data_IF_472464862045
#
_entry.id   IF_472464862045
#
_cell.length_a   1.000
_cell.length_b   1.000
_cell.length_c   1.000
_cell.angle_alpha   90.00
_cell.angle_beta   90.00
_cell.angle_gamma   90.00
#
_symmetry.space_group_name_H-M   'P 1'
#
loop_
_entity.id
_entity.type
_entity.pdbx_description
1 polymer ?
#
# COMPACT_ATOMS: atom_id res chain seq x y z
N UNK A 1 -19.79 41.45 -3.45
CA UNK A 1 -19.28 40.57 -4.57
C UNK A 1 -17.55 40.39 -4.33
N UNK A 2 -17.38 39.11 -4.19
CA UNK A 2 -15.72 38.89 -3.71
C UNK A 2 -15.22 37.75 -4.63
N UNK A 3 -14.82 38.51 -5.41
CA UNK A 3 -14.03 37.73 -6.95
C UNK A 3 -12.80 36.86 -6.32
N UNK A 4 -12.71 35.62 -6.61
CA UNK A 4 -11.86 34.77 -5.83
C UNK A 4 -10.76 34.01 -7.48
N UNK A 5 -9.98 34.62 -7.72
CA UNK A 5 -9.63 34.05 -9.32
C UNK A 5 -8.70 32.51 -8.90
N UNK A 6 -9.25 31.85 -9.59
CA UNK A 6 -9.03 30.09 -9.46
C UNK A 6 -8.08 30.33 -10.43
N UNK A 7 -6.39 30.36 -9.97
CA UNK A 7 -5.54 30.08 -10.15
C UNK A 7 -4.95 28.51 -9.84
N UNK A 8 -5.31 28.13 -11.66
CA UNK A 8 -5.00 26.76 -12.24
C UNK A 8 -3.81 25.88 -12.52
N UNK A 9 -2.94 25.40 -11.23
CA UNK A 9 -1.80 25.03 -12.04
C UNK A 9 -1.71 23.91 -12.80
N UNK A 10 -1.33 23.93 -13.74
CA UNK A 10 -1.18 23.06 -14.50
C UNK A 10 0.30 22.47 -14.41
N UNK A 11 0.46 20.90 -13.52
CA UNK A 11 2.14 20.85 -13.56
C UNK A 11 1.74 19.45 -14.65
N UNK A 12 2.25 19.63 -15.99
CA UNK A 12 2.75 18.49 -16.50
C UNK A 12 3.69 17.31 -16.17
N UNK A 13 3.26 16.28 -15.65
CA UNK A 13 4.57 15.41 -15.26
C UNK A 13 5.08 14.84 -16.54
N UNK A 14 6.11 14.72 -16.80
CA UNK A 14 7.02 13.83 -17.97
C UNK A 14 7.49 12.61 -17.53
N UNK A 15 6.68 11.39 -17.78
CA UNK A 15 7.58 10.22 -17.48
C UNK A 15 8.73 9.58 -17.88
N UNK A 16 9.62 9.39 -16.94
CA UNK A 16 11.74 9.10 -17.23
C UNK A 16 11.50 7.87 -17.42
N UNK A 17 11.14 6.67 -18.53
CA UNK A 17 11.28 5.35 -18.00
C UNK A 17 12.81 5.05 -18.52
N UNK A 18 12.68 4.85 -18.09
CA UNK A 18 14.57 3.55 -16.98
C UNK A 18 14.61 2.61 -17.51
N UNK A 19 14.68 2.14 -18.52
CA UNK A 19 14.50 0.63 -19.17
C UNK A 19 15.74 -0.21 -18.53
N UNK A 20 16.10 -1.02 -17.61
CA UNK A 20 17.00 -1.77 -17.28
C UNK A 20 16.75 -3.11 -18.33
N UNK A 21 17.88 -3.19 -19.21
CA UNK A 21 18.46 -4.92 -19.83
C UNK A 21 19.44 -5.75 -19.46
N UNK A 22 18.68 -6.57 -19.21
CA UNK A 22 19.92 -7.67 -18.35
C UNK A 22 19.61 -8.99 -19.05
N UNK A 23 20.52 -9.24 -19.95
CA UNK A 23 20.65 -10.46 -21.06
C UNK A 23 22.49 -10.52 -20.36
N UNK A 24 22.86 -11.98 -19.41
CA UNK A 24 23.62 -12.77 -20.13
C UNK A 24 24.08 -13.55 -19.10
N UNK A 25 24.01 -15.11 -18.96
CA UNK A 25 24.77 -15.77 -18.58
C UNK A 25 26.29 -16.44 -18.45
N UNK A 26 27.13 -16.81 -17.22
CA UNK A 26 28.26 -17.36 -17.21
C UNK A 26 28.26 -17.88 -16.29
N UNK A 27 27.59 -19.55 -15.61
CA UNK A 27 28.51 -20.55 -15.60
C UNK A 27 27.69 -21.84 -15.78
N UNK A 28 28.36 -22.88 -16.99
CA UNK A 28 27.82 -24.49 -16.86
C UNK A 28 28.22 -25.45 -16.26
N UNK A 29 27.32 -26.32 -16.17
CA UNK A 29 27.65 -27.97 -16.27
C UNK A 29 27.95 -28.34 -15.17
N UNK A 30 27.92 -29.62 -14.88
CA UNK A 30 27.96 -30.70 -15.02
C UNK A 30 26.72 -32.04 -14.05
N UNK A 31 26.43 -32.58 -14.96
CA UNK A 31 25.32 -33.68 -15.13
C UNK A 31 26.49 -34.99 -14.62
N UNK A 32 25.69 -35.77 -13.68
CA UNK A 32 26.29 -37.14 -13.48
C UNK A 32 25.18 -38.09 -12.69
N UNK A 33 24.12 -38.25 -13.82
CA UNK A 33 23.38 -39.05 -13.14
C UNK A 33 23.61 -40.40 -12.82
N UNK A 34 23.60 -41.53 -11.84
CA UNK A 34 23.37 -42.76 -11.63
C UNK A 34 22.95 -43.50 -10.42
N UNK A 35 21.33 -43.70 -10.46
CA UNK A 35 20.84 -45.13 -10.27
C UNK A 35 20.56 -45.80 -8.75
N UNK A 36 19.32 -45.93 -8.36
CA UNK A 36 18.41 -46.08 -7.41
C UNK A 36 18.75 -46.10 -6.08
N UNK A 37 16.84 -46.81 -5.67
CA UNK A 37 16.29 -47.19 -4.36
C UNK A 37 16.96 -46.43 -3.03
N UNK A 38 16.22 -45.83 -2.44
CA UNK A 38 14.55 -46.17 -2.10
C UNK A 38 13.99 -45.08 -0.88
N UNK A 39 12.46 -44.96 -0.71
CA UNK A 39 12.10 -43.98 -0.51
C UNK A 39 11.35 -42.44 -0.32
N UNK A 40 10.79 -42.23 -0.99
CA UNK A 40 9.65 -41.47 -0.87
C UNK A 40 10.49 -39.83 -0.58
N UNK A 41 10.64 -39.29 -1.79
CA UNK A 41 10.59 -37.90 -1.70
C UNK A 41 10.70 -37.24 -2.73
N UNK A 42 9.44 -35.96 -3.13
CA UNK A 42 9.26 -34.44 -3.34
C UNK A 42 10.17 -34.93 -4.69
N UNK A 43 9.32 -34.60 -5.97
CA UNK A 43 10.14 -33.74 -7.47
C UNK A 43 8.78 -33.65 -8.48
N UNK A 44 7.78 -32.73 -8.00
CA UNK A 44 7.00 -32.17 -8.88
C UNK A 44 7.78 -31.11 -9.43
N UNK A 45 8.00 -31.16 -10.85
CA UNK A 45 8.44 -30.53 -12.01
C UNK A 45 7.71 -29.07 -11.67
N UNK A 46 8.55 -27.90 -10.84
CA UNK A 46 8.24 -26.61 -11.04
C UNK A 46 8.57 -26.05 -11.86
N UNK A 47 8.09 -25.90 -13.10
CA UNK A 47 7.80 -25.00 -14.58
C UNK A 47 7.95 -23.61 -13.46
N UNK A 48 9.42 -22.98 -13.60
CA UNK A 48 9.25 -21.50 -13.13
C UNK A 48 8.53 -20.39 -13.88
N UNK A 49 7.24 -20.61 -14.17
CA UNK A 49 6.36 -19.56 -14.85
C UNK A 49 6.64 -18.91 -13.35
N UNK A 50 7.49 -17.32 -13.96
CA UNK A 50 7.36 -16.22 -13.03
C UNK A 50 5.59 -16.16 -12.86
N UNK A 51 5.28 -16.73 -11.64
CA UNK A 51 3.61 -15.70 -11.42
C UNK A 51 4.06 -14.84 -10.54
N UNK A 52 4.03 -13.62 -12.23
CA UNK A 52 3.21 -12.43 -11.84
C UNK A 52 2.14 -12.18 -10.96
N UNK A 53 2.64 -12.05 -9.67
CA UNK A 53 1.66 -12.01 -9.12
C UNK A 53 0.68 -10.43 -8.94
N UNK A 54 -0.44 -10.81 -9.90
CA UNK A 54 -0.96 -9.67 -10.24
C UNK A 54 -1.56 -8.87 -8.65
N UNK A 55 -0.90 -7.39 -8.75
CA UNK A 55 -1.76 -6.47 -7.59
C UNK A 55 -3.13 -6.77 -7.30
N UNK A 56 -3.63 -6.99 -6.55
CA UNK A 56 -5.05 -7.11 -6.25
C UNK A 56 -5.48 -6.22 -6.19
N UNK A 57 -5.12 -5.70 -4.95
CA UNK A 57 -5.25 -3.99 -4.05
C UNK A 57 -4.40 -2.94 -4.42
N UNK A 58 -4.79 -2.08 -3.26
CA UNK A 58 -4.41 -0.75 -3.22
C UNK A 58 -4.18 -0.67 -1.83
N UNK A 59 -3.37 0.39 -1.38
CA UNK A 59 -2.71 0.75 -0.14
C UNK A 59 -2.91 1.93 0.11
N UNK A 60 -3.39 2.09 1.59
CA UNK A 60 -3.14 3.68 1.99
C UNK A 60 -2.16 4.20 3.31
N UNK A 61 -1.28 4.97 3.46
CA UNK A 61 -0.33 5.07 4.24
C UNK A 61 0.06 6.56 4.89
N UNK A 62 0.17 6.49 6.07
CA UNK A 62 0.64 7.49 6.63
C UNK A 62 0.93 7.87 7.93
N UNK A 63 1.35 8.61 9.07
CA UNK A 63 1.73 9.23 10.22
C UNK A 63 0.70 10.02 10.46
N UNK A 64 0.66 9.95 11.98
CA UNK A 64 -0.53 10.49 12.89
C UNK A 64 0.41 10.92 13.87
N UNK A 65 0.83 12.03 14.49
CA UNK A 65 0.76 12.40 15.78
C UNK A 65 0.16 12.74 16.98
N UNK A 66 -0.17 11.59 17.60
CA UNK A 66 -1.35 11.66 19.00
C UNK A 66 -0.30 11.13 20.03
N UNK A 67 0.14 12.25 20.91
CA UNK A 67 1.52 11.50 21.92
C UNK A 67 0.42 11.26 22.83
N UNK A 68 0.98 9.67 23.39
CA UNK A 68 0.20 8.79 24.67
C UNK A 68 -1.03 8.93 24.16
N UNK A 69 -1.86 8.53 23.22
CA UNK A 69 -3.21 7.87 22.68
C UNK A 69 -3.05 7.06 21.49
N UNK A 70 -3.78 5.55 21.58
CA UNK A 70 -4.40 4.95 20.34
C UNK A 70 -4.72 5.68 19.38
N UNK A 71 -4.79 5.07 18.02
CA UNK A 71 -5.27 5.68 17.22
C UNK A 71 -5.69 4.77 16.25
N UNK A 72 -7.50 5.09 16.08
CA UNK A 72 -7.97 3.87 15.31
C UNK A 72 -8.54 4.69 13.69
N UNK A 73 -7.70 3.79 13.01
CA UNK A 73 -8.46 4.55 11.26
C UNK A 73 -9.24 3.66 10.62
N UNK A 74 -10.42 4.36 9.74
CA UNK A 74 -11.47 3.80 9.04
C UNK A 74 -11.53 4.53 8.02
N UNK A 75 -11.61 3.62 7.59
CA UNK A 75 -11.35 3.72 6.02
C UNK A 75 -12.81 3.84 4.99
N UNK A 76 -13.93 4.14 4.60
CA UNK A 76 -14.96 3.92 4.27
C UNK A 76 -16.00 4.27 2.78
N UNK A 77 -15.88 3.07 1.84
CA UNK A 77 -16.88 3.78 0.68
C UNK A 77 -17.57 3.11 1.22
N UNK A 78 -19.00 2.88 -0.52
CA UNK A 78 -20.35 2.92 -0.61
C UNK A 78 -19.99 1.07 -0.31
N UNK A 79 -18.87 0.65 -0.56
CA UNK A 79 -19.17 -1.02 -1.00
C UNK A 79 -18.32 -1.59 0.88
N UNK A 80 -17.36 -1.04 1.39
CA UNK A 80 -17.07 -1.90 2.17
C UNK A 80 -16.39 -0.56 3.01
N UNK A 81 -15.58 -1.04 4.14
CA UNK A 81 -15.24 -0.58 5.35
C UNK A 81 -14.13 -1.63 5.68
N UNK A 82 -12.79 -0.68 6.08
CA UNK A 82 -11.41 -1.09 6.35
C UNK A 82 -11.17 -0.50 7.67
N UNK A 83 -10.32 -0.82 8.44
CA UNK A 83 -9.79 -0.45 9.71
C UNK A 83 -8.76 -0.72 9.79
N UNK A 84 -7.75 0.27 10.45
CA UNK A 84 -6.25 -0.05 11.23
C UNK A 84 -5.87 0.86 12.53
N UNK A 85 -4.87 0.35 12.55
CA UNK A 85 -4.46 1.50 14.11
C UNK A 85 -2.71 1.52 13.75
N UNK A 86 -2.36 2.89 14.71
CA UNK A 86 -1.11 3.62 14.07
C UNK A 86 0.07 2.38 14.90
N UNK A 87 1.39 2.50 14.62
CA UNK A 87 2.10 1.75 15.43
C UNK A 87 2.76 2.52 16.87
N UNK A 88 3.65 2.57 17.61
CA UNK A 88 3.94 3.23 18.28
C UNK A 88 5.24 4.72 17.83
N UNK A 89 5.23 4.81 17.08
CA UNK A 89 5.51 5.84 16.25
C UNK A 89 4.56 6.84 15.93
N UNK A 90 3.39 6.17 15.46
CA UNK A 90 2.08 6.87 15.11
C UNK A 90 2.40 6.43 13.58
N UNK A 91 2.80 5.95 12.52
CA UNK A 91 2.66 5.37 11.51
C UNK A 91 1.61 4.05 11.05
N UNK A 92 1.32 4.37 10.04
CA UNK A 92 0.30 3.20 9.35
C UNK A 92 0.39 2.94 8.23
N UNK A 93 0.15 1.49 7.56
CA UNK A 93 -0.47 1.08 6.20
C UNK A 93 -1.09 0.42 6.28
N UNK A 94 -2.17 0.29 5.73
CA UNK A 94 -2.97 -0.67 5.57
C UNK A 94 -3.35 -1.10 3.94
N UNK A 95 -2.98 -2.20 3.32
CA UNK A 95 -3.15 -2.65 2.50
C UNK A 95 -5.13 -4.19 2.33
N UNK A 96 -5.45 -4.31 1.12
CA UNK A 96 -6.27 -4.68 0.98
C UNK A 96 -7.41 -3.31 0.67
N UNK A 97 -7.41 -2.48 -0.14
CA UNK A 97 -8.32 -1.57 -0.78
C UNK A 97 -8.80 -2.29 -1.85
N UNK A 98 -9.93 -2.33 -2.39
CA UNK A 98 -10.44 -2.18 -3.75
C UNK A 98 -10.18 -0.85 -4.49
N UNK A 99 -9.77 -0.68 -5.65
CA UNK A 99 -10.18 0.51 -6.50
C UNK A 99 -11.10 1.40 -6.09
N UNK A 100 -11.14 2.09 -5.79
CA UNK A 100 -12.62 3.02 -5.29
C UNK A 100 -12.07 4.57 -4.71
N UNK A 101 -13.22 5.12 -4.27
CA UNK A 101 -12.72 6.60 -3.24
C UNK A 101 -13.45 6.29 -1.71
N UNK A 102 -12.66 6.66 -1.30
CA UNK A 102 -12.61 6.08 0.41
C UNK A 102 -12.78 7.54 1.01
N UNK A 103 -13.62 7.73 2.17
CA UNK A 103 -13.33 8.43 3.05
C UNK A 103 -12.61 8.14 4.09
N UNK A 104 -12.06 8.39 4.64
CA UNK A 104 -10.84 7.99 5.90
C UNK A 104 -10.53 8.50 6.84
N UNK A 105 -11.13 8.72 7.94
CA UNK A 105 -11.21 8.69 9.18
C UNK A 105 -10.74 8.55 10.32
N UNK A 106 -9.76 9.49 11.01
CA UNK A 106 -8.67 9.06 11.86
C UNK A 106 -9.41 9.72 13.26
N UNK A 107 -9.20 8.83 14.30
CA UNK A 107 -9.88 9.22 15.34
C UNK A 107 -9.06 8.30 16.73
N UNK A 108 -8.57 9.40 17.55
CA UNK A 108 -8.36 8.73 19.00
C UNK A 108 -8.79 8.01 19.90
N UNK A 109 -8.68 6.27 20.47
CA UNK A 109 -9.59 6.49 21.26
C UNK A 109 -9.62 6.58 22.68
N UNK A 110 -9.28 7.70 22.65
CA UNK A 110 -9.47 8.61 24.39
C UNK A 110 -10.30 9.63 23.74
N UNK A 111 -10.68 10.33 22.68
CA UNK A 111 -11.40 11.39 22.71
C UNK A 111 -12.26 10.85 21.05
N UNK A 112 -13.42 11.35 20.94
CA UNK A 112 -14.25 10.97 19.80
C UNK A 112 -13.92 12.37 19.10
N UNK A 113 -14.17 13.40 19.75
CA UNK A 113 -13.89 15.09 19.59
C UNK A 113 -12.99 15.42 18.84
N UNK A 114 -11.45 15.08 18.75
CA UNK A 114 -10.55 14.77 17.86
C UNK A 114 -10.54 14.11 16.89
N UNK A 115 -10.94 14.33 15.82
CA UNK A 115 -11.09 13.60 14.35
C UNK A 115 -10.43 14.43 13.44
N UNK A 116 -9.84 13.37 12.16
CA UNK A 116 -9.21 14.35 11.29
C UNK A 116 -9.80 13.33 10.43
N UNK A 117 -10.93 13.76 9.57
CA UNK A 117 -11.24 13.32 8.25
C UNK A 117 -10.83 13.55 7.06
N UNK A 118 -11.04 12.54 5.85
CA UNK A 118 -10.06 12.79 4.35
C UNK A 118 -11.32 12.49 3.48
N UNK A 119 -12.01 13.67 2.89
CA UNK A 119 -12.87 12.79 1.63
C UNK A 119 -11.81 12.74 0.39
N UNK A 120 -12.96 11.85 -0.32
CA UNK A 120 -12.09 11.79 -1.93
C UNK A 120 -10.80 11.03 -2.08
N UNK A 121 -10.37 10.15 -0.83
CA UNK A 121 -9.25 9.54 -1.41
C UNK A 121 -9.24 8.54 -2.43
N UNK A 122 -8.78 8.70 -3.51
CA UNK A 122 -8.70 7.63 -4.38
C UNK A 122 -7.78 6.58 -4.60
N UNK A 123 -8.05 5.46 -4.39
CA UNK A 123 -7.41 4.30 -4.31
C UNK A 123 -6.92 3.81 -5.46
N UNK A 124 -6.04 3.22 -5.79
CA UNK A 124 -5.64 2.22 -7.15
C UNK A 124 -4.76 0.85 -6.73
N UNK A 125 -5.36 -0.12 -7.90
CA UNK A 125 -4.33 -1.68 -7.55
C UNK A 125 -3.39 -1.38 -8.01
N UNK A 126 -2.36 -1.64 -6.46
CA UNK A 126 -0.99 -1.54 -7.11
C UNK A 126 -0.50 -0.12 -6.79
N UNK A 127 -1.08 0.69 -6.21
CA UNK A 127 -0.55 1.98 -5.64
C UNK A 127 -0.88 2.32 -4.40
N UNK A 128 0.17 2.99 -3.77
CA UNK A 128 -0.22 3.26 -2.42
C UNK A 128 -0.13 5.11 -2.47
N UNK A 129 -1.08 4.96 -1.48
CA UNK A 129 -2.10 6.83 -1.71
C UNK A 129 -1.18 7.06 -0.07
N UNK A 130 -0.50 8.24 -0.04
CA UNK A 130 -0.03 8.43 1.10
C UNK A 130 -0.97 10.01 1.29
N UNK A 131 -1.38 10.21 2.86
CA UNK A 131 -2.03 10.32 3.59
C UNK A 131 -1.19 11.92 4.02
N UNK A 132 0.23 11.56 4.29
CA UNK A 132 0.97 12.67 4.91
C UNK A 132 1.16 12.28 6.42
N UNK A 133 1.37 13.39 7.08
CA UNK A 133 1.25 13.24 9.03
C UNK A 133 0.31 14.17 9.08
N UNK A 134 -0.58 13.61 10.18
CA UNK A 134 -2.18 13.95 10.25
C UNK A 134 -1.73 14.23 11.92
N UNK A 135 -1.54 15.71 12.93
CA UNK A 135 -2.05 16.02 14.07
C UNK A 135 -2.87 15.78 14.05
N UNK A 136 -3.55 14.63 15.73
CA UNK A 136 -4.21 15.00 16.51
C UNK A 136 -4.52 15.12 17.80
N UNK A 137 -4.50 16.61 18.14
CA UNK A 137 -3.68 16.50 19.89
C UNK A 137 -5.28 16.14 20.63
N UNK A 138 -4.41 15.24 21.35
CA UNK A 138 -5.13 14.85 22.90
C UNK A 138 -4.82 16.04 23.66
N UNK A 139 -6.51 16.54 24.38
CA UNK A 139 -6.29 17.49 25.23
C UNK A 139 -6.35 17.17 26.50
#
# INVERSE_FOLDING_TARGET
>A
MKSYIKTTLLITVTTLFIGCSSNNTIFGGNDTSSTANADADSETVHADTATETKKTDGAIMGSVIAPNSEVSIVATNSEEKITGTTNEVGEFFITGFPEGTYTVKIKTEENETTQQTFEDVKVRIGEVTALGTVTVASN
#
